data_IF_506180206289
#
_entry.id   IF_506180206289
#
_cell.length_a   1.000
_cell.length_b   1.000
_cell.length_c   1.000
_cell.angle_alpha   90.00
_cell.angle_beta   90.00
_cell.angle_gamma   90.00
#
_symmetry.space_group_name_H-M   'P 1'
#
loop_
_entity.id
_entity.type
_entity.pdbx_description
1 polymer ?
#
# COMPACT_ATOMS: atom_id res chain seq x y z
N UNK A 1 -0.41 11.08 3.44
CA UNK A 1 -0.87 10.05 4.86
C UNK A 1 -2.35 9.75 4.45
N UNK A 2 -2.31 8.60 4.62
CA UNK A 2 -4.23 7.95 4.44
C UNK A 2 -4.25 6.69 5.17
N UNK A 3 -5.17 6.02 5.64
CA UNK A 3 -5.94 4.97 5.99
C UNK A 3 -5.40 3.75 6.12
N UNK A 4 -5.34 3.13 6.62
CA UNK A 4 -5.03 1.38 6.08
C UNK A 4 -5.26 0.40 6.77
N UNK A 5 -6.36 -0.98 6.29
CA UNK A 5 -6.75 -1.70 7.04
C UNK A 5 -6.61 -3.04 6.08
N UNK A 6 -5.32 -3.74 7.03
CA UNK A 6 -4.82 -5.19 6.51
C UNK A 6 -5.77 -5.96 7.57
N UNK A 7 -5.60 -7.00 6.51
CA UNK A 7 -6.56 -8.69 7.16
C UNK A 7 -5.19 -9.50 6.30
N UNK A 8 -4.99 -10.22 7.27
CA UNK A 8 -3.74 -10.96 7.27
C UNK A 8 -4.45 -12.58 7.24
N UNK A 9 -4.87 -13.10 6.40
CA UNK A 9 -5.35 -14.58 5.52
C UNK A 9 -4.05 -15.96 6.15
N UNK A 10 -2.92 -15.07 6.15
CA UNK A 10 -1.49 -15.71 5.81
C UNK A 10 -1.39 -16.62 6.78
N UNK A 11 -0.66 -17.88 6.75
CA UNK A 11 -0.45 -18.73 7.89
C UNK A 11 0.77 -18.27 8.88
N UNK A 12 1.53 -17.05 8.63
CA UNK A 12 2.06 -16.34 9.64
C UNK A 12 1.76 -15.01 9.63
N UNK A 13 1.97 -14.52 10.84
CA UNK A 13 2.12 -13.37 11.14
C UNK A 13 2.82 -12.13 10.39
N UNK A 14 1.98 -11.17 10.06
CA UNK A 14 2.54 -10.02 9.34
C UNK A 14 3.67 -9.25 10.02
N UNK A 15 4.22 -8.86 9.84
CA UNK A 15 5.20 -8.09 10.37
C UNK A 15 5.16 -6.17 10.14
N UNK A 16 4.78 -5.04 11.10
CA UNK A 16 5.20 -3.80 10.18
C UNK A 16 5.80 -3.20 10.33
N UNK A 17 6.65 -2.17 9.83
CA UNK A 17 8.19 -1.97 9.68
C UNK A 17 7.93 -0.76 8.94
N UNK A 18 8.91 0.51 9.64
CA UNK A 18 8.93 2.41 9.03
C UNK A 18 9.30 3.26 9.38
N UNK A 19 9.52 4.04 9.17
CA UNK A 19 9.13 5.55 9.87
C UNK A 19 8.16 6.15 9.82
N UNK A 20 7.56 6.47 11.39
CA UNK A 20 6.30 7.43 11.01
C UNK A 20 5.09 6.77 11.77
N UNK A 21 5.06 5.36 11.82
CA UNK A 21 3.54 5.18 12.75
C UNK A 21 3.54 5.16 13.89
N UNK A 22 2.42 5.64 14.36
CA UNK A 22 2.01 5.68 16.12
C UNK A 22 0.49 4.73 16.04
N UNK A 23 0.46 3.92 17.17
CA UNK A 23 1.69 3.73 17.76
C UNK A 23 2.92 2.80 16.92
N UNK A 24 3.78 2.82 17.51
CA UNK A 24 5.23 1.91 16.54
C UNK A 24 4.61 0.51 16.79
N UNK A 25 4.50 -0.14 15.62
CA UNK A 25 4.41 -1.26 15.65
C UNK A 25 6.05 -2.32 16.03
N UNK A 26 5.46 -2.62 16.94
CA UNK A 26 5.69 -4.17 16.34
C UNK A 26 4.69 -5.40 16.85
N UNK A 27 3.22 -4.90 16.84
CA UNK A 27 2.51 -5.52 17.13
C UNK A 27 1.87 -6.42 15.69
N UNK A 28 2.54 -7.95 15.69
CA UNK A 28 2.19 -8.87 14.29
C UNK A 28 0.85 -8.79 13.74
N UNK A 29 0.41 -8.53 12.96
CA UNK A 29 -0.81 -8.65 12.63
C UNK A 29 -0.96 -10.34 12.34
N UNK A 30 -2.14 -10.74 13.39
CA UNK A 30 -2.61 -12.45 13.44
C UNK A 30 -2.66 -12.81 12.46
N UNK A 31 -2.06 -14.20 12.17
CA UNK A 31 -2.40 -15.44 11.56
C UNK A 31 -3.66 -15.34 11.31
N UNK A 32 -4.40 -16.05 9.81
CA UNK A 32 -5.39 -16.67 9.88
C UNK A 32 -6.61 -15.78 10.24
N UNK A 33 -7.03 -14.45 10.00
CA UNK A 33 -8.12 -13.59 9.42
C UNK A 33 -7.63 -12.64 10.72
N UNK A 34 -6.30 -12.37 10.84
CA UNK A 34 -6.11 -10.90 12.23
C UNK A 34 -6.42 -9.66 11.13
N UNK A 35 -6.81 -8.94 11.59
CA UNK A 35 -7.11 -7.46 11.00
C UNK A 35 -6.45 -6.57 11.78
N UNK A 36 -6.43 -5.64 11.34
CA UNK A 36 -5.71 -4.34 11.97
C UNK A 36 -5.38 -2.98 11.24
N UNK A 37 -6.63 -2.24 11.47
CA UNK A 37 -6.70 -0.99 10.85
C UNK A 37 -5.54 0.25 11.36
N UNK A 38 -5.36 0.91 10.79
CA UNK A 38 -4.03 2.01 10.74
C UNK A 38 -4.50 3.44 10.71
N UNK A 39 -4.56 4.62 11.00
CA UNK A 39 -4.51 5.71 10.86
C UNK A 39 -3.48 6.73 10.00
N UNK A 40 -3.45 7.48 9.40
CA UNK A 40 -2.48 8.10 9.16
C UNK A 40 -1.18 7.82 8.81
N UNK A 41 -1.36 6.33 8.27
CA UNK A 41 -0.52 5.64 6.80
C UNK A 41 0.82 6.77 6.17
N UNK A 42 2.32 6.76 6.21
CA UNK A 42 2.96 7.00 5.39
C UNK A 42 3.75 5.81 5.06
N UNK A 43 5.56 6.48 4.49
CA UNK A 43 5.72 5.41 4.08
C UNK A 43 6.10 4.18 4.86
N UNK A 44 5.67 3.03 4.74
CA UNK A 44 5.90 2.11 5.42
C UNK A 44 5.98 0.54 4.85
N UNK A 45 6.79 -0.69 5.44
CA UNK A 45 6.44 -1.81 5.03
C UNK A 45 5.66 -3.01 5.52
N UNK A 46 5.33 -3.84 5.12
CA UNK A 46 4.61 -5.18 5.53
C UNK A 46 5.02 -6.51 5.33
N UNK A 47 6.24 -6.88 6.10
CA UNK A 47 6.49 -8.17 5.58
C UNK A 47 6.00 -9.25 6.11
N UNK A 48 5.36 -9.68 4.85
CA UNK A 48 5.00 -11.56 4.59
C UNK A 48 6.09 -12.43 4.77
N UNK A 49 6.09 -13.12 5.64
CA UNK A 49 7.11 -14.27 6.11
C UNK A 49 7.17 -15.32 4.83
N UNK A 50 8.66 -15.07 3.82
CA UNK A 50 8.89 -16.39 3.00
C UNK A 50 8.58 -15.88 1.47
N UNK A 51 7.82 -14.35 1.66
CA UNK A 51 7.51 -13.86 0.49
C UNK A 51 7.99 -12.42 0.10
N UNK A 52 8.32 -11.50 1.21
CA UNK A 52 9.07 -10.49 1.03
C UNK A 52 8.45 -9.36 1.92
N UNK A 53 8.81 -8.23 1.34
CA UNK A 53 8.15 -6.74 1.67
C UNK A 53 6.94 -5.99 0.37
N UNK A 54 5.43 -6.09 0.88
CA UNK A 54 5.34 -4.59 0.66
C UNK A 54 5.30 -3.71 1.24
N UNK A 55 5.85 -2.55 -0.18
CA UNK A 55 6.19 -1.69 0.66
C UNK A 55 5.21 -0.03 0.27
N UNK A 56 5.00 0.23 1.15
CA UNK A 56 4.01 1.38 0.95
C UNK A 56 4.61 2.95 0.92
N UNK A 57 4.33 3.70 -0.10
CA UNK A 57 5.17 4.65 -0.33
C UNK A 57 3.96 6.03 0.03
N UNK A 58 4.12 7.10 0.93
CA UNK A 58 3.44 8.19 0.80
C UNK A 58 3.89 9.01 -0.67
N UNK A 59 3.53 9.27 -1.31
CA UNK A 59 3.84 10.32 -2.34
C UNK A 59 3.63 11.68 -2.48
N UNK A 60 2.60 11.72 -1.06
CA UNK A 60 1.77 13.46 -1.08
C UNK A 60 1.34 13.92 -2.10
N UNK A 61 1.90 15.00 -2.64
CA UNK A 61 1.49 15.85 -3.98
C UNK A 61 1.94 15.50 -5.08
N UNK A 62 3.08 15.16 -4.66
CA UNK A 62 4.23 14.01 -6.03
C UNK A 62 2.79 12.87 -6.90
N UNK A 63 2.76 13.57 -8.00
CA UNK A 63 2.53 12.78 -9.22
C UNK A 63 3.37 12.08 -10.12
N UNK A 64 2.84 10.75 -10.49
CA UNK A 64 3.67 9.93 -11.61
C UNK A 64 3.31 10.70 -13.06
N UNK A 65 3.44 11.37 -13.56
CA UNK A 65 2.59 12.12 -14.72
C UNK A 65 2.50 11.09 -15.74
N UNK A 66 3.40 10.17 -16.27
CA UNK A 66 3.02 8.72 -17.23
C UNK A 66 1.53 7.91 -16.68
N UNK A 67 0.89 8.23 -15.39
CA UNK A 67 0.14 7.81 -14.74
C UNK A 67 -1.36 8.48 -14.58
N UNK A 68 -0.94 10.03 -14.81
CA UNK A 68 -1.48 11.18 -14.51
C UNK A 68 -2.63 11.77 -15.88
N UNK A 69 -4.17 11.47 -15.60
CA UNK A 69 -4.60 11.43 -17.13
C UNK A 69 -6.20 12.04 -16.30
N UNK A 70 -6.26 13.31 -17.40
CA UNK A 70 -7.64 14.14 -17.05
C UNK A 70 -8.78 13.11 -17.34
N UNK A 71 -9.03 12.29 -18.10
CA UNK A 71 -9.82 11.30 -18.84
C UNK A 71 -10.19 10.31 -17.84
N UNK A 72 -9.32 10.09 -16.62
CA UNK A 72 -9.53 9.23 -15.74
C UNK A 72 -9.64 10.05 -14.41
N UNK A 73 -10.44 10.55 -13.73
CA UNK A 73 -10.20 11.98 -12.72
C UNK A 73 -9.67 11.93 -11.42
N UNK A 74 -9.82 9.98 -11.15
CA UNK A 74 -9.11 10.13 -9.45
C UNK A 74 -7.12 10.33 -9.81
N UNK A 75 -6.99 10.00 -10.96
CA UNK A 75 -5.59 10.30 -11.58
C UNK A 75 -5.04 11.61 -11.09
N UNK A 76 -5.82 12.86 -10.97
CA UNK A 76 -5.72 13.94 -10.73
C UNK A 76 -5.82 14.66 -9.74
N UNK A 77 -6.02 13.50 -8.40
CA UNK A 77 -6.05 13.68 -7.40
C UNK A 77 -5.15 14.42 -6.24
N UNK A 78 -5.09 15.15 -5.58
CA UNK A 78 -3.67 16.17 -4.86
C UNK A 78 -2.77 15.39 -4.39
N UNK A 79 -3.28 14.23 -4.04
CA UNK A 79 -2.57 13.46 -2.57
C UNK A 79 -2.45 11.80 -3.24
N UNK A 80 -1.72 11.24 -3.23
CA UNK A 80 -1.01 9.53 -3.70
C UNK A 80 -0.57 8.72 -2.85
N UNK A 81 -0.42 7.72 -2.87
CA UNK A 81 0.57 6.62 -2.64
C UNK A 81 0.76 5.95 -3.59
N UNK A 82 1.93 4.70 -3.27
CA UNK A 82 2.22 4.03 -4.70
C UNK A 82 2.59 2.59 -3.55
N UNK A 83 2.30 1.20 -4.04
CA UNK A 83 2.32 0.62 -3.32
C UNK A 83 2.82 -0.77 -4.33
N UNK A 84 4.49 -1.20 -3.75
CA UNK A 84 5.43 -2.29 -4.28
C UNK A 84 5.71 -3.29 -3.67
N UNK A 85 4.89 -4.48 -4.66
CA UNK A 85 5.30 -5.49 -4.15
C UNK A 85 6.08 -6.77 -5.07
N UNK A 86 6.87 -7.45 -5.10
CA UNK A 86 7.61 -8.09 -6.01
C UNK A 86 7.39 -7.99 -7.71
N UNK A 87 7.95 -6.95 -7.60
CA UNK A 87 7.81 -5.93 -9.11
C UNK A 87 6.79 -5.57 -9.84
N UNK A 88 5.28 -5.88 -9.08
CA UNK A 88 3.83 -4.89 -9.24
C UNK A 88 3.97 -4.05 -8.29
N UNK A 89 3.46 -2.93 -9.38
CA UNK A 89 3.46 -1.41 -8.40
C UNK A 89 1.64 -0.94 -8.39
N UNK A 90 1.60 -1.01 -7.48
CA UNK A 90 -0.08 -0.13 -7.72
C UNK A 90 0.02 1.56 -7.46
N UNK A 91 -0.91 2.38 -8.16
CA UNK A 91 -0.75 4.16 -8.20
C UNK A 91 -2.02 4.09 -7.92
N UNK A 92 -2.49 4.52 -6.44
CA UNK A 92 -3.86 5.78 -6.26
C UNK A 92 -3.45 7.05 -6.16
N UNK A 93 -4.61 7.77 -6.12
CA UNK A 93 -4.51 8.96 -5.54
C UNK A 93 -5.93 9.32 -4.97
N UNK A 94 -6.07 10.04 -4.12
CA UNK A 94 -7.49 10.55 -3.18
C UNK A 94 -7.30 12.40 -2.60
N UNK A 95 -8.62 12.58 -2.67
CA UNK A 95 -8.87 14.06 -1.99
C UNK A 95 -9.75 13.63 -0.56
N UNK A 96 -8.99 14.28 0.54
CA UNK A 96 -9.41 14.04 1.37
C UNK A 96 -8.49 13.28 2.17
N UNK A 97 -9.46 12.18 3.20
CA UNK A 97 -9.43 11.03 4.23
C UNK A 97 -9.16 9.93 3.20
N UNK A 98 -7.65 9.45 1.87
CA UNK A 98 -7.69 8.29 1.14
C UNK A 98 -7.58 6.87 2.18
N UNK A 99 -8.15 5.88 1.58
CA UNK A 99 -8.07 4.84 2.26
C UNK A 99 -7.44 3.47 1.50
N UNK A 100 -6.44 2.38 1.82
CA UNK A 100 -6.72 1.25 1.19
C UNK A 100 -6.94 0.07 2.19
N UNK A 101 -7.79 -0.73 1.35
CA UNK A 101 -7.96 -1.92 2.27
C UNK A 101 -7.17 -3.25 1.28
N UNK A 102 -6.24 -3.86 2.63
CA UNK A 102 -4.99 -5.06 2.14
C UNK A 102 -5.17 -6.08 2.38
N UNK A 103 -5.32 -7.45 1.96
CA UNK A 103 -5.82 -8.35 1.74
C UNK A 103 -4.22 -9.64 1.37
N UNK A 104 -3.96 -9.97 2.75
CA UNK A 104 -2.92 -11.00 2.39
C UNK A 104 -3.64 -12.64 2.62
N UNK A 105 -3.69 -13.50 1.84
CA UNK A 105 -4.71 -14.35 1.10
C UNK A 105 -3.91 -15.78 1.97
N UNK A 106 -4.40 -17.20 2.06
CA UNK A 106 -3.76 -17.87 2.84
C UNK A 106 -2.06 -18.38 1.96
N UNK A 107 -2.03 -17.78 0.72
CA UNK A 107 -0.89 -18.43 -0.10
C UNK A 107 0.05 -17.21 0.34
N UNK A 108 -0.48 -16.39 0.42
CA UNK A 108 0.78 -14.78 0.51
C UNK A 108 0.54 -14.21 -0.90
N UNK A 109 -0.62 -14.59 -1.36
CA UNK A 109 -1.11 -13.20 -2.47
C UNK A 109 -1.40 -11.98 -1.80
N UNK A 110 -1.64 -10.75 -2.55
CA UNK A 110 -2.21 -9.26 -2.13
C UNK A 110 -3.13 -9.07 -3.03
N UNK A 111 -4.16 -8.55 -2.67
CA UNK A 111 -4.92 -7.58 -3.24
C UNK A 111 -5.35 -6.48 -2.54
N UNK A 112 -5.30 -5.28 -3.29
CA UNK A 112 -5.41 -4.17 -3.01
C UNK A 112 -7.27 -3.13 -3.45
N UNK A 113 -7.74 -2.60 -2.53
CA UNK A 113 -9.11 -2.23 -2.80
C UNK A 113 -8.85 -0.53 -2.36
N UNK A 114 -8.59 0.32 -2.89
CA UNK A 114 -8.74 1.69 -2.93
C UNK A 114 -10.39 2.65 -3.44
N UNK A 115 -10.50 2.87 -2.32
CA UNK A 115 -11.88 3.74 -2.73
C UNK A 115 -11.97 4.40 -3.10
N UNK A 116 -10.77 5.65 -3.91
CA UNK A 116 -11.23 6.60 -4.59
C UNK A 116 -10.71 6.22 -6.09
N UNK A 117 -9.91 4.99 -6.23
CA UNK A 117 -9.75 4.53 -7.36
C UNK A 117 -7.73 4.70 -7.40
N UNK A 118 -7.65 3.29 -8.01
CA UNK A 118 -6.72 2.77 -8.01
C UNK A 118 -6.12 1.70 -9.19
N UNK A 119 -4.69 1.67 -9.64
CA UNK A 119 -4.59 1.03 -10.93
C UNK A 119 -3.11 0.24 -11.22
N UNK A 120 -3.19 -1.09 -11.50
CA UNK A 120 -1.60 -2.16 -11.30
C UNK A 120 -0.86 -0.57 -12.18
N UNK A 121 0.23 -0.74 -12.08
CA UNK A 121 0.98 -0.28 -13.03
C UNK A 121 2.50 -0.57 -13.36
N UNK A 122 3.30 -0.46 -14.10
CA UNK A 122 4.65 -1.06 -14.20
C UNK A 122 5.52 -0.12 -14.29
N UNK A 123 6.41 0.24 -13.02
CA UNK A 123 7.64 0.82 -12.89
C UNK A 123 8.76 0.35 -12.85
N UNK A 124 9.93 0.84 -14.20
CA UNK A 124 11.18 0.02 -14.09
C UNK A 124 11.77 0.17 -12.32
N UNK A 125 12.35 -0.68 -12.01
CA UNK A 125 13.54 -1.13 -10.63
C UNK A 125 14.62 -0.24 -10.92
N UNK A 126 15.03 -0.07 -11.92
CA UNK A 126 16.22 0.24 -12.50
C UNK A 126 16.26 0.84 -13.94
N UNK A 127 16.44 1.62 -14.42
CA UNK A 127 17.14 1.99 -15.28
C UNK A 127 18.77 2.82 -15.46
N UNK A 128 19.31 2.89 -16.57
CA UNK A 128 20.45 3.60 -16.72
C UNK A 128 20.36 4.49 -18.09
N UNK A 129 21.33 5.35 -18.15
CA UNK A 129 21.82 6.71 -19.09
C UNK A 129 22.62 6.75 -19.39
#
# INVERSE_FOLDING_TARGET
>A
MYDVKITNNYHLALITGGSGVQPIPPDPIPPKGGVQAYTGWGTIYVEVPGMGLINFLDLGDKKLPEFTNPAIPWTEATWGGLIRYRGIDAYFRYEGQGSVEVVVDAIGSVSLTFAQGGMIVNIPDMTAS
#
